data_IF_914231365016
#
_entry.id   IF_914231365016
#
_cell.length_a   1.000
_cell.length_b   1.000
_cell.length_c   1.000
_cell.angle_alpha   90.00
_cell.angle_beta   90.00
_cell.angle_gamma   90.00
#
_symmetry.space_group_name_H-M   'P 1'
#
loop_
_entity.id
_entity.type
_entity.pdbx_description
1 polymer ?
#
# COMPACT_ATOMS: atom_id res chain seq x y z
N UNK A 1 7.46 14.55 -16.89
CA UNK A 1 5.83 13.83 -16.66
C UNK A 1 6.25 12.46 -16.63
N UNK A 2 6.34 12.13 -15.24
CA UNK A 2 6.41 10.38 -15.09
C UNK A 2 5.42 9.50 -15.31
N UNK A 3 5.90 8.93 -16.42
CA UNK A 3 4.87 7.66 -16.54
C UNK A 3 4.53 6.94 -15.64
N UNK A 4 3.14 7.04 -15.63
CA UNK A 4 2.44 6.27 -15.00
C UNK A 4 2.51 4.45 -15.01
N UNK A 5 2.83 3.42 -14.24
CA UNK A 5 3.36 2.13 -14.60
C UNK A 5 1.82 1.78 -13.66
N UNK A 6 1.74 0.31 -14.64
CA UNK A 6 0.41 0.06 -13.92
C UNK A 6 0.84 -1.96 -13.81
N UNK A 7 0.43 -1.79 -12.43
CA UNK A 7 1.06 -3.01 -11.62
C UNK A 7 -0.21 -4.37 -11.64
N UNK A 8 -0.31 -5.08 -12.26
CA UNK A 8 -1.53 -6.29 -12.42
C UNK A 8 -1.37 -7.34 -11.88
N UNK A 9 -1.74 -8.19 -11.29
CA UNK A 9 -1.70 -9.63 -11.13
C UNK A 9 -2.01 -10.45 -12.05
N UNK A 10 -1.34 -11.53 -12.15
CA UNK A 10 -1.64 -12.02 -13.52
C UNK A 10 -3.28 -13.54 -13.06
N UNK A 11 -4.18 -13.25 -13.69
CA UNK A 11 -4.81 -14.44 -13.08
C UNK A 11 -5.45 -15.55 -13.75
N UNK A 12 -5.07 -15.52 -15.12
CA UNK A 12 -4.88 -16.48 -16.27
C UNK A 12 -3.43 -16.37 -16.40
N UNK A 13 -2.97 -17.60 -17.17
CA UNK A 13 -1.56 -17.06 -17.56
C UNK A 13 -1.82 -16.62 -19.44
N UNK A 14 -1.04 -16.21 -19.71
CA UNK A 14 -0.31 -15.40 -21.42
C UNK A 14 0.26 -14.99 -21.72
N UNK A 15 0.79 -15.02 -23.24
CA UNK A 15 1.72 -14.38 -23.78
C UNK A 15 1.24 -13.36 -24.05
N UNK A 16 2.41 -12.07 -23.60
CA UNK A 16 2.13 -10.47 -24.31
C UNK A 16 1.96 -10.50 -25.53
N UNK A 17 1.53 -9.70 -26.26
CA UNK A 17 2.05 -10.01 -27.79
C UNK A 17 3.10 -8.77 -27.98
N UNK A 18 2.89 -7.74 -27.12
CA UNK A 18 3.86 -6.49 -27.74
C UNK A 18 5.53 -7.01 -27.25
N UNK A 19 5.47 -7.86 -25.93
CA UNK A 19 7.18 -8.09 -25.44
C UNK A 19 7.21 -9.68 -25.65
N UNK A 20 6.42 -10.28 -26.49
CA UNK A 20 6.34 -12.15 -26.59
C UNK A 20 6.65 -12.81 -25.44
N UNK A 21 6.63 -11.74 -23.85
CA UNK A 21 6.94 -13.01 -22.72
C UNK A 21 5.50 -13.63 -22.10
N UNK A 22 5.86 -14.54 -21.76
CA UNK A 22 5.12 -15.57 -21.31
C UNK A 22 4.73 -15.09 -19.66
N UNK A 23 3.24 -14.71 -19.61
CA UNK A 23 3.06 -14.27 -17.83
C UNK A 23 2.03 -15.47 -17.37
N UNK A 24 2.69 -16.36 -16.13
CA UNK A 24 2.36 -17.41 -16.05
C UNK A 24 1.06 -16.82 -14.89
N UNK A 25 0.23 -17.87 -14.85
CA UNK A 25 -1.33 -17.30 -13.64
C UNK A 25 -0.24 -16.98 -12.15
N UNK A 26 -0.56 -16.11 -11.70
CA UNK A 26 -0.02 -15.59 -10.01
C UNK A 26 1.39 -14.36 -9.81
N UNK A 27 1.79 -14.72 -11.63
CA UNK A 27 2.50 -13.30 -11.60
C UNK A 27 2.32 -12.18 -12.00
N UNK A 28 2.96 -11.08 -11.67
CA UNK A 28 2.86 -9.76 -12.10
C UNK A 28 3.12 -9.35 -13.29
N UNK A 29 2.26 -8.78 -13.85
CA UNK A 29 2.32 -7.90 -15.01
C UNK A 29 2.50 -6.57 -14.90
N UNK A 30 3.57 -5.61 -15.86
CA UNK A 30 4.02 -4.91 -15.51
C UNK A 30 4.23 -3.41 -16.79
N UNK A 31 3.70 -2.82 -16.55
CA UNK A 31 3.00 -1.98 -18.15
C UNK A 31 2.79 -0.55 -17.82
N UNK A 32 3.10 0.52 -18.60
CA UNK A 32 2.67 1.80 -18.92
C UNK A 32 1.56 1.58 -19.39
N UNK A 33 1.29 1.11 -20.43
CA UNK A 33 0.31 1.07 -21.50
C UNK A 33 -0.83 0.83 -20.99
N UNK A 34 -1.85 1.91 -20.68
CA UNK A 34 -3.39 2.08 -19.99
C UNK A 34 -4.57 0.94 -20.78
N UNK A 35 -4.13 0.76 -22.25
CA UNK A 35 -5.43 0.46 -22.96
C UNK A 35 -5.05 -1.38 -22.77
N UNK A 36 -3.90 -1.19 -23.02
CA UNK A 36 -3.11 -2.77 -23.14
C UNK A 36 -3.83 -3.73 -21.33
N UNK A 37 -3.31 -3.00 -20.62
CA UNK A 37 -4.15 -3.38 -19.08
C UNK A 37 -5.37 -3.27 -19.31
N UNK A 38 -6.08 -2.49 -19.95
CA UNK A 38 -7.87 -2.82 -19.92
C UNK A 38 -8.09 -3.30 -20.46
N UNK A 39 -7.64 -4.23 -21.68
CA UNK A 39 -7.99 -5.11 -22.57
C UNK A 39 -7.60 -6.62 -21.55
N UNK A 40 -6.23 -6.57 -21.13
CA UNK A 40 -6.11 -7.52 -20.50
C UNK A 40 -7.33 -8.24 -19.13
N UNK A 41 -7.90 -7.02 -18.74
CA UNK A 41 -8.49 -6.88 -17.69
C UNK A 41 -9.88 -7.40 -17.95
N UNK A 42 -10.48 -6.87 -18.91
CA UNK A 42 -11.40 -7.17 -20.04
C UNK A 42 -11.44 -8.89 -20.13
N UNK A 43 -10.41 -9.06 -20.70
CA UNK A 43 -10.21 -10.83 -20.99
C UNK A 43 -9.95 -11.46 -19.74
N UNK A 44 -10.13 -11.29 -18.74
CA UNK A 44 -9.98 -11.77 -17.49
C UNK A 44 -8.18 -12.51 -17.30
N UNK A 45 -7.24 -11.99 -17.78
CA UNK A 45 -6.06 -12.49 -17.93
C UNK A 45 -5.22 -11.69 -16.78
N UNK A 46 -5.46 -10.83 -16.21
CA UNK A 46 -4.98 -9.64 -15.32
C UNK A 46 -5.97 -9.21 -14.53
N UNK A 47 -5.30 -8.86 -13.29
CA UNK A 47 -6.79 -8.99 -11.81
C UNK A 47 -6.87 -6.85 -12.05
N UNK A 48 -8.46 -6.73 -12.22
CA UNK A 48 -8.82 -5.22 -12.38
C UNK A 48 -8.41 -4.73 -10.95
N UNK A 49 -8.10 -5.19 -10.17
CA UNK A 49 -7.55 -4.66 -8.45
C UNK A 49 -5.74 -4.54 -8.82
N UNK A 50 -5.35 -3.49 -8.43
CA UNK A 50 -4.12 -3.16 -8.20
C UNK A 50 -3.12 -3.79 -7.35
N UNK A 51 -1.72 -4.09 -8.27
CA UNK A 51 -1.16 -4.88 -7.14
C UNK A 51 -0.74 -3.81 -6.28
N UNK A 52 -1.29 -4.21 -5.22
CA UNK A 52 -1.10 -3.52 -3.50
C UNK A 52 0.81 -4.32 -3.62
N UNK A 53 1.50 -3.25 -3.66
CA UNK A 53 2.98 -3.62 -3.30
C UNK A 53 2.96 -4.34 -1.92
N UNK A 54 4.08 -5.04 -1.40
CA UNK A 54 3.82 -5.70 -0.19
C UNK A 54 3.80 -4.60 0.92
N UNK A 55 4.50 -3.35 0.42
CA UNK A 55 4.96 -2.13 1.30
C UNK A 55 3.54 -1.33 1.71
N UNK A 56 2.38 -1.56 0.70
CA UNK A 56 1.43 -0.99 0.70
C UNK A 56 0.07 -2.04 1.79
N UNK A 57 0.26 -2.94 1.95
CA UNK A 57 -0.24 -4.11 2.34
C UNK A 57 0.16 -3.80 3.87
N UNK A 58 1.86 -3.76 4.25
CA UNK A 58 2.22 -3.38 5.38
C UNK A 58 2.11 -2.27 6.26
N UNK A 59 1.84 -1.34 5.36
CA UNK A 59 1.47 -0.03 5.95
C UNK A 59 -0.14 0.35 6.22
N UNK A 60 -0.97 -1.09 5.78
CA UNK A 60 -2.37 -0.82 6.02
C UNK A 60 -2.22 -1.33 7.22
N UNK A 61 -1.61 -2.58 7.53
CA UNK A 61 -1.66 -3.36 8.88
C UNK A 61 -1.01 -2.64 10.28
N UNK A 62 0.09 -2.12 9.66
CA UNK A 62 0.52 -0.86 10.83
C UNK A 62 0.01 0.11 11.30
N UNK A 63 -0.88 0.83 9.87
CA UNK A 63 -2.29 1.49 10.47
C UNK A 63 -3.62 1.12 10.88
N UNK A 64 -3.99 0.20 11.03
CA UNK A 64 -5.02 -0.82 11.47
C UNK A 64 -4.70 -0.59 12.94
N UNK A 65 -3.61 -1.27 13.29
CA UNK A 65 -3.15 -2.03 14.47
C UNK A 65 -3.00 -0.64 15.58
N UNK A 66 -2.79 0.64 15.31
CA UNK A 66 -2.27 1.43 16.12
C UNK A 66 -3.89 2.01 16.65
N UNK A 67 -4.56 2.31 16.15
CA UNK A 67 -6.04 2.91 15.97
C UNK A 67 -6.63 1.80 17.12
N UNK A 68 -6.44 0.67 17.34
CA UNK A 68 -7.22 -0.38 18.02
C UNK A 68 -5.84 -0.23 19.28
N UNK A 69 -4.74 0.25 19.37
CA UNK A 69 -3.68 0.41 20.44
C UNK A 69 -4.19 1.13 21.74
N UNK A 70 -4.17 1.29 22.79
CA UNK A 70 -4.75 1.88 24.07
C UNK A 70 -3.49 3.01 24.44
N UNK A 71 -3.95 3.85 24.87
CA UNK A 71 -2.91 5.22 24.88
C UNK A 71 -1.57 5.08 25.18
N UNK A 72 -1.50 4.29 26.22
CA UNK A 72 -0.15 3.84 27.12
C UNK A 72 0.67 2.83 26.15
N UNK A 73 -0.22 2.24 25.41
CA UNK A 73 1.11 1.00 24.19
C UNK A 73 1.40 2.28 23.76
N UNK A 74 0.66 2.72 22.86
CA UNK A 74 1.03 4.22 21.49
C UNK A 74 2.21 5.03 22.27
N UNK A 75 2.09 5.12 23.69
CA UNK A 75 3.05 5.99 24.06
C UNK A 75 4.79 5.33 24.01
N UNK A 76 4.16 4.00 25.12
CA UNK A 76 5.57 2.89 24.66
C UNK A 76 6.13 2.73 23.26
N UNK A 77 5.18 2.80 21.93
CA UNK A 77 5.96 2.54 20.72
C UNK A 77 6.29 3.98 20.17
N UNK A 78 6.01 4.68 20.79
CA UNK A 78 6.62 5.64 20.55
C UNK A 78 7.60 6.61 21.01
N UNK A 79 7.95 5.79 22.59
CA UNK A 79 9.45 6.21 23.06
C UNK A 79 10.11 5.03 22.60
N UNK A 80 10.11 3.89 22.31
CA UNK A 80 10.72 2.99 21.26
C UNK A 80 11.74 3.09 20.70
N UNK A 81 10.85 3.53 19.27
CA UNK A 81 11.31 4.86 18.08
C UNK A 81 11.64 5.82 18.12
N UNK A 82 11.92 6.49 19.92
CA UNK A 82 12.62 7.68 19.89
C UNK A 82 11.81 9.08 19.17
N UNK A 83 10.29 8.91 18.92
CA UNK A 83 9.43 9.87 18.14
C UNK A 83 9.16 10.91 19.02
N UNK A 84 9.22 12.43 18.75
CA UNK A 84 8.49 13.16 19.21
C UNK A 84 7.39 13.80 18.74
N UNK A 85 6.60 13.63 19.85
CA UNK A 85 5.04 13.73 19.87
C UNK A 85 4.29 15.01 19.79
N UNK A 86 3.89 16.31 19.32
CA UNK A 86 3.08 17.35 19.25
C UNK A 86 1.73 16.96 19.96
N UNK A 87 1.60 17.77 21.02
CA UNK A 87 0.17 17.86 21.06
C UNK A 87 -0.48 18.65 20.66
N UNK A 88 -1.83 18.48 19.95
CA UNK A 88 -2.84 19.15 19.58
C UNK A 88 -3.79 19.31 20.16
N UNK A 89 -4.07 19.14 21.65
CA UNK A 89 -4.70 19.41 22.38
C UNK A 89 -4.65 20.69 23.23
N UNK A 90 -6.18 20.73 24.14
CA UNK A 90 -5.75 21.98 24.61
C UNK A 90 -4.89 22.36 25.72
N UNK A 91 -4.46 23.39 25.71
CA UNK A 91 -3.08 24.01 26.07
C UNK A 91 -1.83 23.15 26.00
N UNK A 92 -1.42 22.55 24.63
CA UNK A 92 -0.85 21.55 24.11
C UNK A 92 -0.61 20.18 24.79
N UNK A 93 -1.93 19.30 25.27
CA UNK A 93 -2.00 18.49 25.97
C UNK A 93 -2.19 16.88 24.61
N UNK A 94 -1.31 16.08 24.89
CA UNK A 94 -1.07 15.29 23.93
C UNK A 94 -2.03 14.15 24.13
N UNK A 95 -3.01 13.87 22.89
CA UNK A 95 -3.77 13.12 22.44
C UNK A 95 -3.26 11.88 22.04
N UNK A 96 -4.11 10.75 22.15
CA UNK A 96 -4.44 9.64 21.53
C UNK A 96 -3.88 9.67 19.92
N UNK A 97 -4.85 10.41 19.83
CA UNK A 97 -4.24 10.55 17.91
C UNK A 97 -3.05 11.50 17.26
N UNK A 98 -2.30 12.37 18.56
CA UNK A 98 -0.94 12.83 18.23
C UNK A 98 0.21 11.54 18.08
N UNK A 99 -0.05 10.83 19.10
CA UNK A 99 0.11 9.73 18.94
C UNK A 99 0.29 8.63 17.83
N UNK A 100 -0.70 8.61 17.18
CA UNK A 100 -0.91 7.58 16.29
C UNK A 100 -0.21 8.21 15.43
N UNK A 101 -0.54 9.60 15.21
CA UNK A 101 0.02 10.56 14.01
C UNK A 101 1.48 10.48 13.87
N UNK A 102 2.09 10.82 15.27
CA UNK A 102 3.77 10.34 15.39
C UNK A 102 3.97 9.18 14.77
N UNK A 103 3.40 7.77 15.05
CA UNK A 103 4.05 6.68 14.76
C UNK A 103 3.41 6.16 13.12
N UNK A 104 2.77 6.97 12.50
CA UNK A 104 2.44 6.74 11.15
C UNK A 104 3.15 7.31 10.24
N UNK A 105 4.53 8.16 10.77
CA UNK A 105 5.64 8.58 9.48
C UNK A 105 6.17 7.93 9.10
#
# INVERSE_FOLDING_TARGET
MAKQTYERKVTKGFTDKNTKKPYPKGSVYKSDDKERINELVKKKNISGDKVKTLKQAQDKVVSDNFEAMNFDDLKKEVDKKSLHVEGTGKNGAIKKEDYIKALKV
#
